data_IF_952862352453
#
_entry.id   IF_952862352453
#
_cell.length_a   1.000
_cell.length_b   1.000
_cell.length_c   1.000
_cell.angle_alpha   90.00
_cell.angle_beta   90.00
_cell.angle_gamma   90.00
#
_symmetry.space_group_name_H-M   'P 1'
#
loop_
_entity.id
_entity.type
_entity.pdbx_description
1 polymer ?
#
# COMPACT_ATOMS: atom_id res chain seq x y z
N UNK A 1 -0.04 9.33 2.44
CA UNK A 1 0.28 7.85 2.69
C UNK A 1 1.51 7.64 3.42
N UNK A 2 1.40 6.65 4.52
CA UNK A 2 2.70 6.41 4.98
C UNK A 2 3.84 5.48 4.03
N UNK A 3 5.10 5.78 4.11
CA UNK A 3 6.30 4.92 3.33
C UNK A 3 7.08 4.80 4.58
N UNK A 4 7.20 2.66 4.36
CA UNK A 4 8.09 2.27 4.96
C UNK A 4 9.34 2.29 3.97
N UNK A 5 10.62 2.61 4.30
CA UNK A 5 11.95 2.16 3.39
C UNK A 5 13.15 1.56 4.26
N UNK A 6 13.15 0.14 3.73
CA UNK A 6 13.74 -0.45 3.91
C UNK A 6 15.27 -0.76 3.25
N UNK A 7 16.56 -0.45 3.99
CA UNK A 7 17.71 -0.39 3.13
C UNK A 7 17.90 -2.10 3.41
N UNK A 8 18.15 -2.43 1.68
CA UNK A 8 19.05 -4.21 1.68
C UNK A 8 19.79 -3.86 1.34
N UNK A 9 21.05 -2.74 1.06
CA UNK A 9 22.11 -2.66 0.42
C UNK A 9 23.29 -4.37 0.75
N UNK A 10 24.42 -4.39 -0.06
CA UNK A 10 24.87 -5.04 0.08
C UNK A 10 24.80 -6.83 -0.49
N UNK A 11 24.02 -6.89 -1.44
CA UNK A 11 23.14 -8.22 -2.32
C UNK A 11 24.08 -9.11 -3.23
N UNK A 12 25.15 -9.15 -2.65
CA UNK A 12 26.38 -10.14 -3.46
C UNK A 12 26.85 -11.42 -2.66
N UNK A 13 27.57 -12.12 -3.21
CA UNK A 13 27.96 -13.37 -2.16
C UNK A 13 28.79 -12.93 -1.43
N UNK A 14 29.20 -13.66 -0.43
CA UNK A 14 30.00 -13.35 0.88
C UNK A 14 30.40 -14.49 1.46
N UNK A 15 31.91 -14.54 1.42
CA UNK A 15 32.54 -16.17 2.54
C UNK A 15 31.87 -15.43 3.58
N UNK A 16 32.15 -14.54 4.57
CA UNK A 16 31.81 -14.38 5.54
C UNK A 16 30.46 -14.70 6.04
N UNK A 17 30.03 -15.54 7.30
CA UNK A 17 28.99 -16.25 7.27
C UNK A 17 28.14 -15.09 8.29
N UNK A 18 28.67 -13.92 8.85
CA UNK A 18 27.65 -12.83 9.62
C UNK A 18 27.06 -12.26 8.46
N UNK A 19 27.95 -12.01 7.15
CA UNK A 19 27.38 -10.97 5.82
C UNK A 19 26.48 -11.70 5.12
N UNK A 20 26.81 -13.14 4.92
CA UNK A 20 25.46 -14.04 4.31
C UNK A 20 24.15 -13.97 5.24
N UNK A 21 24.26 -14.03 6.54
CA UNK A 21 23.27 -13.70 6.96
C UNK A 21 22.24 -12.74 7.45
N UNK A 22 22.59 -11.62 6.75
CA UNK A 22 22.70 -9.96 6.42
C UNK A 22 22.21 -9.89 5.51
N UNK A 23 22.83 -10.65 4.20
CA UNK A 23 21.92 -10.56 2.83
C UNK A 23 20.53 -11.73 2.75
N UNK A 24 20.88 -12.87 3.82
CA UNK A 24 19.26 -13.68 3.52
C UNK A 24 18.40 -12.85 4.39
N UNK A 25 18.59 -12.01 5.71
CA UNK A 25 17.58 -11.05 5.74
C UNK A 25 17.29 -10.33 4.98
N UNK A 26 17.79 -9.75 4.15
CA UNK A 26 17.66 -8.57 3.20
C UNK A 26 16.51 -9.01 1.98
N UNK A 27 16.86 -10.21 1.52
CA UNK A 27 16.35 -10.86 0.69
C UNK A 27 15.16 -11.44 1.33
N UNK A 28 14.74 -11.83 2.61
CA UNK A 28 13.45 -11.86 3.35
C UNK A 28 12.79 -10.37 3.26
N UNK A 29 13.11 -9.66 3.60
CA UNK A 29 12.41 -7.88 3.72
C UNK A 29 11.82 -7.94 2.02
N UNK A 30 13.15 -8.34 1.60
CA UNK A 30 12.29 -8.02 -0.38
C UNK A 30 11.54 -8.57 -0.74
N UNK A 31 11.02 -10.22 0.11
CA UNK A 31 10.02 -10.89 -0.81
C UNK A 31 8.56 -10.36 -0.06
N UNK A 32 8.51 -9.79 1.52
CA UNK A 32 7.93 -9.21 1.71
C UNK A 32 7.45 -7.97 1.34
N UNK A 33 8.02 -7.50 0.51
CA UNK A 33 7.77 -5.90 0.08
C UNK A 33 6.78 -5.70 -1.01
N UNK A 34 6.09 -4.62 -0.43
CA UNK A 34 4.58 -4.26 -1.78
C UNK A 34 5.34 -3.45 -2.86
N UNK A 35 6.66 -3.06 -3.21
CA UNK A 35 7.37 -2.96 -3.95
C UNK A 35 8.82 -2.75 -3.81
N UNK A 36 9.55 -2.62 -4.87
CA UNK A 36 10.77 -3.28 -4.97
C UNK A 36 11.33 -1.65 -6.02
N UNK A 37 12.60 -1.20 -4.75
CA UNK A 37 13.03 -0.24 -5.83
C UNK A 37 14.35 -0.90 -6.14
N UNK A 38 15.11 -1.25 -7.26
CA UNK A 38 15.87 -1.88 -7.79
C UNK A 38 17.07 -0.51 -8.31
N UNK A 39 17.53 0.21 -7.91
CA UNK A 39 19.27 1.04 -7.66
C UNK A 39 20.32 0.23 -8.69
N UNK A 40 20.49 1.69 -9.67
CA UNK A 40 21.61 1.52 -10.68
C UNK A 40 22.46 2.39 -10.59
N UNK A 41 23.50 2.43 -10.68
CA UNK A 41 24.18 3.34 -10.83
C UNK A 41 24.84 3.58 -12.61
N UNK A 42 24.46 4.88 -12.77
CA UNK A 42 24.61 5.28 -14.32
C UNK A 42 25.53 5.20 -14.40
N UNK A 43 27.33 5.67 -13.50
CA UNK A 43 28.38 5.97 -13.96
C UNK A 43 28.82 4.55 -13.95
N UNK A 44 27.99 3.56 -13.71
CA UNK A 44 28.89 2.02 -14.20
C UNK A 44 28.73 1.42 -15.14
N UNK A 45 27.28 1.66 -15.26
CA UNK A 45 26.15 1.11 -16.78
C UNK A 45 27.23 -0.07 -17.62
N UNK A 46 27.97 0.93 -18.54
CA UNK A 46 29.23 0.27 -19.25
C UNK A 46 30.09 -0.31 -19.01
N UNK A 47 30.05 -0.61 -17.46
CA UNK A 47 30.96 -1.60 -16.66
C UNK A 47 31.07 -3.16 -17.31
N UNK A 48 31.34 -3.86 -17.91
CA UNK A 48 30.75 -4.98 -18.14
C UNK A 48 30.68 -6.00 -16.71
N UNK A 49 31.50 -5.93 -15.31
CA UNK A 49 31.23 -7.02 -14.38
C UNK A 49 30.21 -6.29 -13.61
N UNK A 50 30.08 -4.99 -13.58
CA UNK A 50 28.64 -4.43 -13.15
C UNK A 50 27.47 -4.81 -13.92
N UNK A 51 27.16 -4.41 -15.01
CA UNK A 51 26.19 -5.27 -15.48
C UNK A 51 26.19 -6.70 -15.62
N UNK A 52 26.77 -7.61 -15.24
CA UNK A 52 26.81 -9.10 -14.60
C UNK A 52 26.35 -9.15 -13.53
N UNK A 53 26.74 -8.60 -12.48
CA UNK A 53 26.19 -7.88 -11.00
C UNK A 53 24.45 -7.74 -11.10
N UNK A 54 24.66 -6.46 -11.94
CA UNK A 54 22.73 -6.10 -11.38
C UNK A 54 22.21 -7.33 -12.66
N UNK A 55 22.22 -7.59 -13.26
CA UNK A 55 21.57 -9.37 -13.86
C UNK A 55 21.10 -10.35 -13.07
N UNK A 56 22.74 -11.00 -12.58
CA UNK A 56 22.34 -11.88 -11.27
C UNK A 56 21.25 -11.27 -10.32
N UNK A 57 21.40 -10.26 -9.88
CA UNK A 57 20.38 -9.50 -8.26
C UNK A 57 19.15 -9.69 -9.41
N UNK A 58 18.84 -9.37 -10.69
CA UNK A 58 18.00 -9.23 -11.23
C UNK A 58 17.28 -10.39 -11.89
N UNK A 59 17.78 -11.61 -12.16
CA UNK A 59 16.85 -13.15 -12.16
C UNK A 59 16.82 -13.57 -10.83
N UNK A 60 17.56 -13.13 -9.75
CA UNK A 60 17.07 -13.37 -8.01
C UNK A 60 15.86 -12.77 -7.72
N UNK A 61 15.73 -11.39 -8.27
CA UNK A 61 14.43 -11.26 -8.12
C UNK A 61 13.46 -11.84 -8.74
N UNK A 62 13.21 -12.14 -9.78
CA UNK A 62 12.87 -13.16 -10.62
C UNK A 62 11.46 -13.56 -10.07
N UNK A 63 12.90 -14.86 -9.41
CA UNK A 63 12.95 -16.06 -8.84
C UNK A 63 12.25 -15.83 -7.15
N UNK A 64 12.74 -15.20 -6.77
CA UNK A 64 12.17 -14.72 -5.60
C UNK A 64 11.05 -13.75 -5.10
N UNK A 65 10.62 -12.91 -6.01
CA UNK A 65 9.36 -12.24 -6.36
C UNK A 65 7.85 -12.71 -6.65
N UNK A 66 7.26 -12.53 -5.76
CA UNK A 66 5.68 -12.89 -6.05
C UNK A 66 5.41 -12.00 -7.63
N UNK A 67 5.05 -12.56 -9.04
CA UNK A 67 4.99 -11.31 -10.16
C UNK A 67 4.08 -10.07 -10.28
N UNK A 68 3.00 -10.73 -8.72
CA UNK A 68 2.33 -8.83 -9.04
C UNK A 68 3.44 -7.93 -7.72
N UNK A 69 4.62 -8.23 -7.13
CA UNK A 69 5.59 -7.24 -6.77
C UNK A 69 6.07 -6.63 -7.91
N UNK A 70 5.77 -4.87 -7.98
CA UNK A 70 6.12 -4.70 -9.03
C UNK A 70 8.10 -4.13 -8.33
N UNK A 71 8.73 -4.39 -9.53
CA UNK A 71 10.10 -3.61 -9.51
C UNK A 71 9.99 -3.07 -10.29
N UNK A 72 10.67 -1.98 -9.72
CA UNK A 72 10.73 -0.25 -10.06
C UNK A 72 12.08 0.06 -10.63
N UNK A 73 12.96 0.20 -11.44
CA UNK A 73 14.38 0.40 -11.69
C UNK A 73 14.90 1.60 -11.98
N UNK A 74 15.43 2.09 -10.78
CA UNK A 74 16.13 3.74 -10.91
C UNK A 74 17.69 3.24 -10.86
N UNK A 75 17.87 4.18 -12.41
CA UNK A 75 18.80 4.81 -12.86
C UNK A 75 19.40 6.10 -12.23
N UNK A 76 20.40 5.95 -10.73
CA UNK A 76 20.58 7.26 -9.70
C UNK A 76 21.88 7.80 -10.48
N UNK A 77 22.57 8.78 -10.12
CA UNK A 77 23.53 9.69 -10.40
C UNK A 77 23.96 10.45 -12.18
N UNK A 78 22.47 10.62 -12.83
CA UNK A 78 22.24 11.67 -13.77
C UNK A 78 23.46 12.63 -13.74
N UNK A 79 23.35 13.31 -12.47
CA UNK A 79 24.47 14.57 -12.42
C UNK A 79 25.99 14.01 -12.55
N UNK A 80 26.51 13.17 -12.45
CA UNK A 80 27.94 12.16 -12.70
C UNK A 80 27.86 11.90 -14.09
N UNK A 81 27.00 11.34 -14.63
CA UNK A 81 27.01 10.53 -15.70
C UNK A 81 27.60 11.50 -16.92
N UNK A 82 28.40 10.43 -17.96
CA UNK A 82 28.47 11.32 -19.00
C UNK A 82 27.37 11.74 -19.88
N UNK A 83 27.57 13.03 -20.44
CA UNK A 83 26.35 13.43 -21.35
C UNK A 83 25.45 12.41 -22.41
N UNK A 84 26.86 11.68 -22.98
CA UNK A 84 26.42 10.68 -24.14
C UNK A 84 25.38 9.23 -23.75
N UNK A 85 26.13 8.97 -21.98
CA UNK A 85 25.42 7.71 -21.44
C UNK A 85 24.27 8.10 -21.33
N UNK A 86 24.44 9.27 -20.62
CA UNK A 86 23.01 9.54 -19.87
C UNK A 86 21.90 9.73 -21.07
N UNK A 87 22.21 10.09 -22.15
CA UNK A 87 21.42 10.61 -23.58
C UNK A 87 20.82 8.84 -24.01
N UNK A 88 21.86 8.34 -24.62
CA UNK A 88 21.74 6.68 -24.58
C UNK A 88 20.98 5.59 -23.77
N UNK A 89 20.94 6.23 -22.26
CA UNK A 89 20.27 5.66 -21.30
C UNK A 89 18.60 5.78 -21.35
N UNK A 90 18.88 7.32 -21.28
CA UNK A 90 17.63 7.84 -21.18
C UNK A 90 16.34 7.26 -22.51
N UNK A 91 17.28 7.16 -23.90
CA UNK A 91 16.46 7.16 -24.96
C UNK A 91 16.09 5.13 -24.96
N UNK A 92 16.51 4.56 -24.18
CA UNK A 92 16.25 2.95 -24.00
C UNK A 92 15.58 2.77 -22.77
N UNK A 93 15.02 4.21 -22.03
CA UNK A 93 14.00 3.62 -20.72
C UNK A 93 12.98 3.73 -21.03
N UNK A 94 12.16 2.19 -20.13
CA UNK A 94 10.97 1.71 -20.54
C UNK A 94 9.99 2.57 -19.65
N UNK A 95 8.89 2.61 -19.81
CA UNK A 95 8.19 3.16 -18.31
C UNK A 95 7.81 3.17 -16.87
N UNK A 96 9.21 2.06 -17.08
CA UNK A 96 9.30 0.91 -15.46
C UNK A 96 10.65 1.35 -14.63
N UNK A 97 11.16 2.15 -16.57
CA UNK A 97 12.68 2.33 -15.66
C UNK A 97 12.61 4.10 -15.79
N UNK A 98 13.17 4.59 -14.47
CA UNK A 98 13.64 6.16 -13.92
C UNK A 98 14.65 6.67 -13.78
N UNK A 99 15.31 7.67 -14.43
CA UNK A 99 17.05 8.34 -14.21
C UNK A 99 16.80 9.55 -13.48
N UNK A 100 17.39 9.49 -12.24
CA UNK A 100 17.63 10.34 -11.47
C UNK A 100 18.65 10.85 -10.44
N UNK A 101 19.05 11.99 -10.14
CA UNK A 101 20.61 12.54 -9.29
C UNK A 101 19.53 12.30 -8.08
N UNK A 102 20.04 11.56 -7.17
CA UNK A 102 19.85 11.60 -5.52
C UNK A 102 20.11 12.86 -5.03
N UNK A 103 21.67 13.28 -5.48
CA UNK A 103 22.25 14.18 -5.20
C UNK A 103 21.92 15.94 -5.21
N UNK A 104 21.10 15.85 -6.59
CA UNK A 104 20.24 17.26 -6.47
C UNK A 104 18.91 17.20 -6.64
N UNK A 105 18.16 16.03 -6.57
CA UNK A 105 16.96 15.73 -6.39
C UNK A 105 16.13 15.83 -7.81
N UNK A 106 17.04 15.96 -8.78
CA UNK A 106 16.46 15.92 -10.10
C UNK A 106 15.73 14.83 -10.43
N UNK A 107 14.69 14.08 -10.76
CA UNK A 107 13.91 13.16 -10.99
C UNK A 107 13.33 12.69 -10.12
N UNK A 108 13.28 12.93 -8.56
CA UNK A 108 12.63 12.48 -7.72
C UNK A 108 11.08 12.84 -7.34
N UNK A 109 10.54 14.07 -8.53
CA UNK A 109 9.01 13.96 -8.25
C UNK A 109 8.51 13.00 -9.08
N UNK A 110 9.32 12.73 -10.30
CA UNK A 110 8.94 11.12 -11.40
C UNK A 110 8.81 9.82 -10.25
N UNK A 111 9.98 9.38 -9.43
CA UNK A 111 10.08 8.62 -8.71
C UNK A 111 8.75 8.77 -7.65
N UNK A 112 8.44 9.62 -6.89
CA UNK A 112 7.13 10.00 -6.04
C UNK A 112 5.90 9.47 -6.63
N UNK A 113 6.06 10.60 -8.23
CA UNK A 113 4.65 10.05 -8.87
C UNK A 113 4.55 8.25 -9.10
N UNK A 114 5.52 7.44 -9.51
CA UNK A 114 5.24 5.98 -9.49
C UNK A 114 4.87 5.35 -8.54
N UNK A 115 5.65 5.58 -7.28
CA UNK A 115 5.11 5.27 -6.29
C UNK A 115 3.96 5.51 -5.99
N UNK A 116 3.25 6.47 -5.79
CA UNK A 116 2.04 6.63 -5.70
C UNK A 116 1.07 6.14 -6.73
N UNK A 117 1.07 5.59 -7.90
CA UNK A 117 0.51 4.68 -9.07
C UNK A 117 0.98 3.38 -8.52
N UNK A 118 1.85 2.63 -8.08
CA UNK A 118 2.55 1.48 -8.00
C UNK A 118 1.57 1.36 -6.52
N UNK A 119 1.02 1.97 -5.11
CA UNK A 119 0.33 2.02 -4.49
C UNK A 119 -0.98 2.42 -4.81
N UNK A 120 -1.89 2.15 -6.07
CA UNK A 120 -2.87 2.08 -5.93
C UNK A 120 -3.45 3.89 -5.89
N UNK A 121 -2.46 4.57 -5.42
CA UNK A 121 -3.09 6.00 -5.27
C UNK A 121 -3.89 6.74 -6.06
N UNK A 122 -4.99 7.17 -6.49
CA UNK A 122 -6.10 7.40 -7.33
C UNK A 122 -6.16 8.83 -6.33
N UNK A 123 -5.84 10.02 -7.12
CA UNK A 123 -6.47 10.99 -6.60
C UNK A 123 -8.00 11.51 -6.88
N UNK A 124 -8.22 10.71 -6.01
CA UNK A 124 -9.81 11.02 -5.94
C UNK A 124 -10.16 12.28 -5.58
N UNK A 125 -10.63 13.20 -6.04
CA UNK A 125 -11.26 14.78 -5.75
C UNK A 125 -12.24 14.32 -4.35
N UNK A 126 -11.91 15.27 -3.61
CA UNK A 126 -12.52 15.54 -2.27
C UNK A 126 -13.32 14.60 -2.23
N UNK A 127 -13.14 13.92 -1.21
CA UNK A 127 -13.97 13.36 -0.27
C UNK A 127 -13.66 11.53 -0.02
N UNK A 128 -12.44 11.46 0.16
CA UNK A 128 -11.90 10.22 0.63
C UNK A 128 -11.32 10.38 2.11
N UNK A 129 -12.47 9.65 2.79
CA UNK A 129 -12.11 10.06 4.05
C UNK A 129 -11.48 8.91 4.24
N UNK A 130 -10.16 8.90 5.03
CA UNK A 130 -9.01 8.39 5.59
C UNK A 130 -9.63 7.15 6.58
N UNK A 131 -10.16 6.49 6.12
CA UNK A 131 -10.32 5.50 7.14
C UNK A 131 -9.45 4.18 7.30
N UNK A 132 -9.10 4.43 9.00
CA UNK A 132 -7.96 3.63 9.22
C UNK A 132 -8.87 2.17 8.99
N UNK A 133 -7.60 0.98 9.01
CA UNK A 133 -8.27 -0.52 9.22
C UNK A 133 -9.41 -1.00 10.05
N UNK A 134 -9.51 -0.70 10.91
CA UNK A 134 -10.00 -0.98 12.47
C UNK A 134 -11.54 -0.04 11.81
N UNK A 135 -11.72 1.14 11.21
CA UNK A 135 -13.13 1.75 10.85
C UNK A 135 -13.66 1.10 9.43
N UNK A 136 -12.69 0.20 8.76
CA UNK A 136 -12.59 -0.38 7.78
C UNK A 136 -13.50 -1.93 8.42
N UNK A 137 -12.77 -2.64 8.87
CA UNK A 137 -13.38 -3.52 9.55
C UNK A 137 -14.51 -3.51 10.62
N UNK A 138 -14.56 -2.68 11.18
CA UNK A 138 -16.20 -2.29 11.98
C UNK A 138 -17.16 -2.01 10.63
N UNK A 139 -17.06 -0.94 9.44
CA UNK A 139 -18.02 -1.22 8.68
C UNK A 139 -18.51 -2.14 8.00
N UNK A 140 -17.51 -3.19 7.91
CA UNK A 140 -17.72 -4.47 6.92
C UNK A 140 -18.38 -5.73 8.08
N UNK A 141 -18.30 -5.53 9.65
CA UNK A 141 -18.85 -5.62 10.77
C UNK A 141 -20.50 -5.49 10.17
N UNK A 142 -20.64 -4.30 10.30
CA UNK A 142 -21.98 -3.24 10.18
C UNK A 142 -22.78 -3.36 8.90
N UNK A 143 -22.02 -3.73 7.88
CA UNK A 143 -22.48 -4.55 6.71
C UNK A 143 -23.10 -5.90 6.72
N UNK A 144 -22.28 -6.68 7.24
CA UNK A 144 -23.04 -8.21 7.11
C UNK A 144 -23.75 -8.10 8.24
N UNK A 145 -24.48 -7.37 9.39
CA UNK A 145 -25.25 -7.41 10.12
C UNK A 145 -26.73 -6.52 9.54
N UNK A 146 -26.50 -5.69 9.04
CA UNK A 146 -27.48 -4.68 7.82
C UNK A 146 -27.88 -5.95 6.50
N UNK A 147 -27.61 -6.96 6.02
CA UNK A 147 -27.86 -7.71 5.02
C UNK A 147 -28.24 -8.75 5.56
N UNK A 148 -28.43 -9.34 7.00
CA UNK A 148 -28.50 -10.07 7.84
C UNK A 148 -30.34 -9.33 8.08
N UNK A 149 -30.53 -8.13 8.92
CA UNK A 149 -31.03 -7.42 9.10
C UNK A 149 -32.42 -7.35 7.54
N UNK A 150 -31.88 -6.99 6.55
CA UNK A 150 -32.59 -6.99 5.17
C UNK A 150 -32.97 -8.51 4.92
N UNK A 151 -32.47 -9.52 4.98
CA UNK A 151 -33.43 -10.59 4.94
C UNK A 151 -34.35 -10.80 6.00
N UNK A 152 -34.55 -11.06 7.13
CA UNK A 152 -35.33 -11.32 7.79
C UNK A 152 -36.69 -10.17 7.54
N UNK A 153 -36.14 -8.70 7.37
CA UNK A 153 -37.48 -8.10 7.05
C UNK A 153 -38.03 -8.48 5.38
N UNK A 154 -37.32 -9.19 4.96
CA UNK A 154 -38.04 -9.81 3.19
C UNK A 154 -38.49 -11.10 3.29
N UNK A 155 -38.31 -12.17 4.49
CA UNK A 155 -39.00 -12.93 5.35
C UNK A 155 -40.91 -12.94 4.80
N UNK A 156 -41.34 -14.37 4.22
CA UNK A 156 -42.99 -13.86 4.39
C UNK A 156 -43.09 -14.14 5.95
N UNK A 157 -42.50 -14.37 7.02
CA UNK A 157 -42.87 -13.96 8.36
C UNK A 157 -41.72 -13.42 8.96
N UNK A 158 -41.66 -11.83 8.87
CA UNK A 158 -40.85 -11.15 9.17
C UNK A 158 -40.50 -11.27 10.50
N UNK A 159 -39.53 -11.77 11.19
CA UNK A 159 -39.16 -11.79 12.47
C UNK A 159 -38.63 -10.35 12.98
N UNK A 160 -39.38 -9.79 13.55
CA UNK A 160 -38.85 -8.63 13.75
C UNK A 160 -38.00 -8.12 15.37
N UNK A 161 -38.56 -9.36 16.10
CA UNK A 161 -37.44 -9.54 17.29
C UNK A 161 -35.88 -9.77 16.71
N UNK A 162 -35.80 -10.87 15.76
CA UNK A 162 -34.51 -11.08 14.60
C UNK A 162 -33.87 -9.75 14.14
N UNK A 163 -34.94 -9.42 13.17
CA UNK A 163 -34.37 -7.58 13.03
C UNK A 163 -34.16 -6.52 13.59
N UNK A 164 -34.72 -6.63 14.88
CA UNK A 164 -34.14 -5.76 15.96
C UNK A 164 -32.76 -6.27 17.11
N UNK A 165 -32.45 -7.28 16.59
CA UNK A 165 -31.11 -7.95 17.41
C UNK A 165 -30.18 -7.56 16.39
N UNK A 166 -30.39 -8.06 14.86
CA UNK A 166 -29.26 -7.38 14.16
C UNK A 166 -29.34 -6.04 13.58
N UNK A 167 -29.70 -5.55 14.00
CA UNK A 167 -29.65 -3.45 13.85
C UNK A 167 -28.68 -3.46 15.11
N UNK A 168 -29.48 -4.34 16.01
CA UNK A 168 -28.57 -3.58 17.40
C UNK A 168 -26.95 -4.02 17.33
N UNK A 169 -27.05 -5.15 16.71
CA UNK A 169 -25.85 -5.77 16.87
C UNK A 169 -24.42 -5.01 15.87
N UNK A 170 -25.23 -4.33 14.69
CA UNK A 170 -25.04 -3.83 13.55
C UNK A 170 -24.47 -2.30 14.58
N UNK A 171 -25.19 -1.81 15.53
CA UNK A 171 -24.82 -0.77 15.87
C UNK A 171 -23.72 -0.73 17.24
N UNK A 172 -23.09 -1.56 17.54
CA UNK A 172 -21.96 -2.16 18.36
C UNK A 172 -20.29 -1.85 17.54
N UNK A 173 -20.08 -2.29 16.41
CA UNK A 173 -19.17 -1.91 15.36
C UNK A 173 -19.29 -0.42 15.42
N UNK A 174 -20.16 0.05 14.92
CA UNK A 174 -20.64 1.68 14.18
C UNK A 174 -20.28 2.41 15.64
N UNK A 175 -20.65 2.10 17.23
CA UNK A 175 -20.14 3.03 18.01
C UNK A 175 -18.65 3.17 17.86
N UNK A 176 -18.25 1.84 17.87
CA UNK A 176 -16.72 1.90 18.01
C UNK A 176 -15.99 3.32 17.06
N UNK A 177 -16.43 3.99 15.87
CA UNK A 177 -16.52 4.47 15.01
C UNK A 177 -16.62 5.86 15.11
N UNK A 178 -18.05 6.18 16.21
CA UNK A 178 -18.46 7.26 16.31
C UNK A 178 -18.69 7.74 17.61
N UNK A 179 -18.06 7.02 18.23
CA UNK A 179 -18.43 6.69 20.41
C UNK A 179 -19.66 6.49 20.22
N UNK A 180 -20.07 5.89 21.72
CA UNK A 180 -20.82 5.29 22.59
C UNK A 180 -22.07 5.83 22.46
N UNK A 181 -23.21 5.42 21.36
CA UNK A 181 -24.69 6.08 20.78
C UNK A 181 -25.16 4.85 21.34
N UNK A 182 -26.10 4.89 22.82
CA UNK A 182 -26.96 3.78 23.72
C UNK A 182 -28.78 4.21 23.18
N UNK A 183 -29.27 2.69 23.53
CA UNK A 183 -30.67 2.96 23.17
C UNK A 183 -31.67 3.69 24.20
N UNK A 184 -30.65 4.29 25.51
CA UNK A 184 -31.96 5.49 25.91
C UNK A 184 -31.39 7.09 25.43
N UNK A 185 -30.52 6.88 24.26
CA UNK A 185 -29.96 8.20 23.37
C UNK A 185 -30.98 8.37 21.97
N UNK A 186 -31.39 7.13 21.48
CA UNK A 186 -32.16 6.88 20.49
C UNK A 186 -33.71 6.66 21.21
N UNK A 187 -34.04 6.26 22.07
CA UNK A 187 -35.22 6.53 22.72
C UNK A 187 -35.70 8.03 23.11
N UNK A 188 -34.94 8.64 23.29
CA UNK A 188 -35.16 10.15 23.82
C UNK A 188 -35.30 10.95 22.37
N UNK A 189 -34.22 10.75 21.14
CA UNK A 189 -34.84 11.33 20.12
C UNK A 189 -35.94 11.00 19.29
N UNK A 190 -36.05 9.88 19.03
CA UNK A 190 -37.41 9.14 19.01
C UNK A 190 -38.63 10.28 19.45
N UNK A 191 -38.49 10.26 20.88
CA UNK A 191 -39.47 10.50 21.73
C UNK A 191 -39.70 12.19 21.62
N UNK A 192 -38.04 12.91 21.38
CA UNK A 192 -38.13 14.28 21.16
C UNK A 192 -39.11 14.75 20.18
N UNK A 193 -39.37 13.82 19.68
CA UNK A 193 -40.90 14.52 18.50
C UNK A 193 -41.99 14.09 18.58
N UNK A 194 -42.13 13.06 19.58
CA UNK A 194 -43.93 12.93 19.83
C UNK A 194 -44.07 13.98 21.54
N UNK A 195 -44.76 15.04 20.53
CA UNK A 195 -45.50 16.18 21.61
C UNK A 195 -46.15 14.67 22.76
N UNK A 196 -45.79 14.68 23.80
CA UNK A 196 -46.95 14.32 25.01
C UNK A 196 -47.78 15.47 24.94
N UNK A 197 -49.24 15.04 24.39
CA UNK A 197 -50.28 16.34 24.68
C UNK A 197 -50.29 16.33 25.92
N UNK A 198 -50.91 17.25 26.20
CA UNK A 198 -51.44 17.74 27.67
C UNK A 198 -53.20 17.75 26.91
#
# INVERSE_FOLDING_TARGET
MPLHVIDTAGLRDSDDEVERIGIARAWDEIAAADAVLFLHDLTRVEQADYAAADADIARTLQDKLPAQVPVIHVWNKTDMAAADVQSRHTALLNAEQIALSARTGDGLDALRKRLLEVAGWQSAPEGLYLARARHVEALQAVDAHLEMADEQLAAPSAHLDLLAEELRLAQLPLNSITGEFSSDDLLGVIFSSFCIGK
#
